data_IF_821758209919
#
_entry.id   IF_821758209919
#
_cell.length_a   1.000
_cell.length_b   1.000
_cell.length_c   1.000
_cell.angle_alpha   90.00
_cell.angle_beta   90.00
_cell.angle_gamma   90.00
#
_symmetry.space_group_name_H-M   'P 1'
#
loop_
_entity.id
_entity.type
_entity.pdbx_description
1 polymer ?
#
# COMPACT_ATOMS: atom_id res chain seq x y z
N UNK A 1 -69.18 8.32 -39.93
CA UNK A 1 -69.67 7.21 -38.81
C UNK A 1 -68.77 6.24 -39.37
N UNK A 2 -68.67 5.42 -37.81
CA UNK A 2 -67.57 4.49 -37.57
C UNK A 2 -67.88 2.83 -38.75
N UNK A 3 -66.24 2.63 -38.29
CA UNK A 3 -66.05 0.86 -38.58
C UNK A 3 -66.32 0.14 -39.55
N UNK A 4 -65.52 -0.60 -40.20
CA UNK A 4 -65.05 -2.07 -39.85
C UNK A 4 -63.81 -2.73 -40.32
N UNK A 5 -62.76 -3.73 -40.27
CA UNK A 5 -61.54 -4.48 -40.40
C UNK A 5 -62.50 -5.72 -41.17
N UNK A 6 -62.28 -6.04 -41.94
CA UNK A 6 -60.85 -7.23 -41.54
C UNK A 6 -59.87 -7.85 -42.06
N UNK A 7 -58.65 -8.02 -41.49
CA UNK A 7 -57.68 -9.45 -41.32
C UNK A 7 -57.04 -9.76 -42.59
N UNK A 8 -55.88 -9.64 -42.96
CA UNK A 8 -54.73 -10.56 -43.20
C UNK A 8 -55.15 -11.78 -43.75
N UNK A 9 -53.91 -11.79 -44.89
CA UNK A 9 -52.82 -13.32 -44.91
C UNK A 9 -52.11 -13.26 -46.11
N UNK A 10 -50.82 -13.91 -45.78
CA UNK A 10 -50.18 -15.26 -45.93
C UNK A 10 -49.48 -14.45 -47.33
N UNK A 11 -48.05 -14.10 -47.03
CA UNK A 11 -46.71 -14.45 -48.07
C UNK A 11 -45.61 -14.27 -47.42
N UNK A 12 -45.57 -14.25 -46.18
CA UNK A 12 -44.24 -14.41 -45.52
C UNK A 12 -43.89 -15.24 -44.93
N UNK A 13 -44.80 -16.61 -44.81
CA UNK A 13 -44.31 -17.79 -44.49
C UNK A 13 -43.55 -19.00 -45.01
N UNK A 14 -43.38 -18.69 -46.23
CA UNK A 14 -42.88 -19.79 -47.26
C UNK A 14 -41.50 -19.51 -47.65
N UNK A 15 -40.67 -18.64 -47.04
CA UNK A 15 -38.92 -18.16 -47.60
C UNK A 15 -38.29 -18.97 -45.73
N UNK A 16 -39.02 -19.69 -44.80
CA UNK A 16 -38.29 -19.86 -43.76
C UNK A 16 -38.81 -21.59 -43.55
N UNK A 17 -38.84 -22.48 -44.74
CA UNK A 17 -38.52 -23.80 -44.88
C UNK A 17 -37.92 -24.32 -45.96
N UNK A 18 -36.96 -23.54 -46.19
CA UNK A 18 -35.91 -23.93 -47.55
C UNK A 18 -34.19 -24.12 -46.67
N UNK A 19 -34.21 -23.49 -45.92
CA UNK A 19 -32.67 -23.00 -45.19
C UNK A 19 -32.03 -24.51 -43.97
N UNK A 20 -32.66 -25.96 -44.08
CA UNK A 20 -31.61 -26.95 -43.44
C UNK A 20 -31.46 -27.63 -44.47
N UNK A 21 -30.31 -27.51 -44.91
CA UNK A 21 -29.90 -28.50 -45.93
C UNK A 21 -28.58 -27.99 -46.16
N UNK A 22 -27.56 -28.28 -45.42
CA UNK A 22 -26.24 -27.97 -45.70
C UNK A 22 -25.35 -28.04 -44.16
N UNK A 23 -25.54 -29.43 -43.77
CA UNK A 23 -24.72 -29.76 -42.69
C UNK A 23 -24.11 -30.69 -43.01
N UNK A 24 -22.16 -30.83 -43.09
CA UNK A 24 -21.43 -32.03 -42.93
C UNK A 24 -21.40 -32.91 -41.79
N UNK A 25 -20.81 -34.15 -41.67
CA UNK A 25 -21.46 -34.69 -40.72
C UNK A 25 -20.55 -34.52 -38.87
N UNK A 26 -21.03 -34.69 -38.20
CA UNK A 26 -20.09 -34.36 -36.67
C UNK A 26 -18.78 -35.01 -36.62
N UNK A 27 -18.10 -34.42 -36.45
CA UNK A 27 -16.23 -35.04 -35.82
C UNK A 27 -16.72 -34.66 -34.25
N UNK A 28 -16.44 -35.49 -33.66
CA UNK A 28 -16.47 -34.79 -31.93
C UNK A 28 -15.09 -34.13 -32.22
N UNK A 29 -14.94 -33.07 -32.15
CA UNK A 29 -13.36 -32.51 -31.38
C UNK A 29 -14.12 -31.04 -30.76
N UNK A 30 -13.01 -31.51 -29.50
CA UNK A 30 -13.54 -31.20 -28.18
C UNK A 30 -13.67 -28.85 -28.52
N UNK A 31 -14.49 -28.45 -28.13
CA UNK A 31 -14.13 -26.83 -27.67
C UNK A 31 -13.33 -26.73 -26.41
N UNK A 32 -12.03 -26.90 -26.89
CA UNK A 32 -11.10 -26.14 -25.46
C UNK A 32 -12.11 -24.54 -25.77
N UNK A 33 -12.47 -24.22 -24.65
CA UNK A 33 -12.61 -22.54 -24.61
C UNK A 33 -10.98 -22.05 -25.25
N UNK A 34 -10.80 -21.60 -25.89
CA UNK A 34 -9.86 -20.85 -25.76
C UNK A 34 -10.48 -19.58 -25.04
N UNK A 35 -9.82 -19.59 -23.88
CA UNK A 35 -9.34 -18.49 -22.91
C UNK A 35 -8.59 -17.52 -23.84
N UNK A 36 -9.18 -16.16 -24.09
CA UNK A 36 -8.51 -15.39 -24.46
C UNK A 36 -7.80 -15.08 -23.22
N UNK A 37 -6.13 -15.72 -23.13
CA UNK A 37 -5.26 -14.90 -21.59
C UNK A 37 -5.51 -13.95 -22.02
N UNK A 38 -5.64 -13.46 -20.89
CA UNK A 38 -5.26 -11.38 -20.41
C UNK A 38 -4.07 -11.18 -21.48
N UNK A 39 -4.18 -10.80 -22.01
CA UNK A 39 -2.84 -10.38 -23.14
C UNK A 39 -1.98 -9.93 -21.60
N UNK A 40 -1.10 -10.88 -21.81
CA UNK A 40 0.34 -11.04 -20.67
C UNK A 40 0.38 -8.88 -20.00
N UNK A 41 -0.05 -9.00 -18.98
CA UNK A 41 0.18 -7.92 -18.24
C UNK A 41 1.47 -7.64 -18.48
N UNK A 42 2.32 -6.49 -18.83
CA UNK A 42 3.28 -6.23 -18.55
C UNK A 42 3.65 -6.55 -16.62
N UNK A 43 4.79 -7.45 -16.69
CA UNK A 43 5.08 -7.69 -15.52
C UNK A 43 5.33 -7.23 -14.24
N UNK A 44 4.13 -6.96 -13.70
CA UNK A 44 4.34 -5.21 -12.40
C UNK A 44 5.15 -5.44 -11.77
N UNK A 45 6.02 -4.30 -11.42
CA UNK A 45 7.09 -4.56 -10.49
C UNK A 45 7.05 -4.95 -9.13
N UNK A 46 7.70 -6.17 -8.93
CA UNK A 46 7.76 -6.70 -7.46
C UNK A 46 7.09 -5.24 -6.71
N UNK A 47 6.55 -5.75 -5.65
CA UNK A 47 5.89 -4.73 -4.84
C UNK A 47 5.59 -5.86 -3.65
N UNK A 48 5.88 -5.25 -2.30
CA UNK A 48 6.14 -5.09 -0.78
C UNK A 48 5.62 -4.42 0.27
N UNK A 49 5.08 -5.51 0.81
CA UNK A 49 4.35 -4.91 2.17
C UNK A 49 5.36 -3.64 2.83
N UNK A 50 4.78 -2.43 3.27
CA UNK A 50 5.64 -1.09 4.46
C UNK A 50 5.31 -1.28 5.52
N UNK A 51 4.23 -2.71 6.11
CA UNK A 51 4.47 -3.45 7.22
C UNK A 51 4.26 -4.85 7.52
N UNK A 52 4.70 -5.46 8.97
CA UNK A 52 5.02 -6.52 9.18
C UNK A 52 3.96 -7.20 10.59
N UNK A 53 3.37 -8.06 10.83
CA UNK A 53 2.64 -8.02 12.24
C UNK A 53 2.44 -6.64 13.06
N UNK A 54 2.67 -6.38 13.95
CA UNK A 54 2.02 -5.42 15.05
C UNK A 54 2.22 -3.73 13.89
N UNK A 55 3.10 -3.50 12.85
CA UNK A 55 4.28 -2.61 12.31
C UNK A 55 4.82 -1.71 12.88
N UNK A 56 5.26 -1.82 14.41
CA UNK A 56 6.10 -1.28 15.41
C UNK A 56 7.24 -1.62 14.73
N UNK A 57 7.75 -2.09 13.69
CA UNK A 57 9.38 -2.04 13.23
C UNK A 57 9.39 -2.03 12.10
N UNK A 58 10.44 -1.25 11.40
CA UNK A 58 10.86 -1.06 9.79
C UNK A 58 10.91 -2.28 9.42
N UNK A 59 10.52 -2.54 8.03
CA UNK A 59 10.53 -3.52 7.56
C UNK A 59 11.68 -3.73 6.88
N UNK A 60 12.40 -2.48 6.74
CA UNK A 60 13.94 -2.43 5.96
C UNK A 60 14.63 -1.50 6.81
N UNK A 61 15.80 -1.44 6.62
CA UNK A 61 16.97 -0.48 7.26
C UNK A 61 18.27 -0.46 6.57
N UNK A 62 18.34 0.68 5.27
CA UNK A 62 19.65 0.86 4.89
C UNK A 62 20.18 1.78 5.35
N UNK A 63 21.58 1.85 5.32
CA UNK A 63 23.03 2.43 5.70
C UNK A 63 24.13 3.10 4.36
N UNK A 64 23.94 4.12 4.84
CA UNK A 64 24.59 5.18 3.64
C UNK A 64 25.92 5.67 4.21
N UNK A 65 26.99 5.83 3.73
CA UNK A 65 28.25 6.65 3.89
C UNK A 65 27.46 8.02 3.22
N UNK A 66 27.76 9.25 4.16
CA UNK A 66 27.13 10.65 3.44
C UNK A 66 28.21 10.96 2.91
N UNK A 67 29.61 10.85 2.43
CA UNK A 67 30.65 11.59 1.81
C UNK A 67 30.93 10.83 0.80
N UNK A 68 30.20 9.65 0.71
CA UNK A 68 29.85 9.36 -1.28
C UNK A 68 28.35 9.47 -1.59
N UNK A 69 27.85 9.84 -0.79
CA UNK A 69 26.43 10.37 -1.37
C UNK A 69 26.50 11.61 -2.43
N UNK A 70 26.33 10.85 -4.09
CA UNK A 70 26.21 11.83 -4.90
C UNK A 70 24.45 12.26 -5.18
N UNK A 71 23.65 11.93 -4.78
CA UNK A 71 22.37 11.71 -5.19
C UNK A 71 21.54 11.63 -3.92
N UNK A 72 21.00 13.02 -3.48
CA UNK A 72 20.25 13.65 -2.41
C UNK A 72 18.49 13.39 -2.30
N UNK A 73 18.19 12.47 -3.15
CA UNK A 73 16.72 12.17 -3.78
C UNK A 73 16.58 10.71 -3.35
N UNK A 74 15.55 10.58 -2.97
CA UNK A 74 14.40 9.28 -2.98
C UNK A 74 13.15 9.23 -3.81
N UNK A 75 13.01 8.31 -4.14
CA UNK A 75 11.96 8.40 -5.03
C UNK A 75 11.40 6.84 -5.33
N UNK A 76 9.61 6.62 -5.09
CA UNK A 76 9.09 5.55 -4.85
C UNK A 76 7.98 5.51 -5.46
N UNK A 77 7.43 4.32 -6.01
CA UNK A 77 5.41 4.33 -5.95
C UNK A 77 5.12 3.54 -4.59
N UNK A 78 3.92 4.05 -4.19
CA UNK A 78 3.73 3.38 -3.07
C UNK A 78 1.44 3.41 -3.31
N UNK A 79 1.17 2.78 -2.64
CA UNK A 79 -0.62 2.25 -2.96
C UNK A 79 -1.28 2.56 -1.20
N UNK A 80 -1.99 2.27 -0.95
CA UNK A 80 -2.73 2.39 0.43
C UNK A 80 -4.22 2.69 0.54
N UNK A 81 -5.27 1.94 1.21
CA UNK A 81 -6.53 2.54 1.99
C UNK A 81 -5.94 3.03 3.31
N UNK A 82 -4.98 2.95 3.66
CA UNK A 82 -4.59 3.87 5.10
C UNK A 82 -4.40 4.88 5.83
N UNK A 83 -5.54 5.59 6.03
CA UNK A 83 -4.96 7.40 6.57
C UNK A 83 -4.06 7.63 7.12
N UNK A 84 -3.54 7.07 8.09
CA UNK A 84 -2.53 7.03 8.99
C UNK A 84 -0.75 6.39 8.91
N UNK A 85 -0.15 6.44 8.89
CA UNK A 85 1.63 5.68 8.81
C UNK A 85 2.37 5.59 8.45
N UNK A 86 3.89 5.61 9.02
CA UNK A 86 5.42 6.07 8.41
C UNK A 86 5.54 4.85 7.14
N UNK A 87 5.85 5.79 6.70
CA UNK A 87 5.68 5.30 5.02
C UNK A 87 7.85 5.08 5.03
N UNK A 88 8.73 6.40 5.58
CA UNK A 88 9.76 5.92 5.69
C UNK A 88 10.32 7.08 6.83
N UNK A 89 11.21 6.30 7.65
CA UNK A 89 12.20 7.33 8.27
C UNK A 89 13.54 7.71 8.04
N UNK A 90 13.94 8.83 8.15
CA UNK A 90 16.04 8.54 8.24
C UNK A 90 16.23 9.64 8.75
N UNK A 91 17.55 9.09 9.37
CA UNK A 91 18.20 9.94 10.47
C UNK A 91 19.63 9.96 10.46
N UNK A 92 20.63 10.80 10.90
CA UNK A 92 21.66 10.52 11.07
C UNK A 92 22.42 10.25 12.32
N UNK A 93 21.15 10.72 13.82
CA UNK A 93 21.25 10.71 14.80
C UNK A 93 19.77 10.43 15.28
N UNK A 94 19.13 9.44 15.98
CA UNK A 94 17.66 9.50 16.44
C UNK A 94 17.87 10.32 17.52
N UNK A 95 18.43 10.91 18.41
CA UNK A 95 18.38 11.82 18.93
C UNK A 95 18.15 13.56 18.60
N UNK A 96 18.85 13.97 17.43
CA UNK A 96 18.64 15.19 17.40
C UNK A 96 19.05 15.74 15.66
N UNK A 97 18.93 14.40 14.78
CA UNK A 97 19.08 14.63 13.70
C UNK A 97 18.29 13.56 12.71
N UNK A 98 17.06 13.50 12.62
CA UNK A 98 16.15 12.68 11.88
C UNK A 98 14.85 13.28 10.75
N UNK A 99 14.17 12.85 10.01
CA UNK A 99 13.00 12.99 9.11
C UNK A 99 12.30 11.93 8.94
N UNK A 100 10.73 11.89 9.01
CA UNK A 100 9.69 11.29 8.74
C UNK A 100 9.11 11.72 8.03
N UNK A 101 8.72 11.01 6.97
CA UNK A 101 7.70 11.15 6.08
C UNK A 101 6.47 10.13 6.13
N UNK A 102 5.44 9.81 6.23
CA UNK A 102 3.97 9.22 6.61
C UNK A 102 2.40 9.80 5.98
N UNK A 103 2.10 9.27 6.25
CA UNK A 103 0.51 9.84 6.00
C UNK A 103 -0.60 10.17 7.55
N UNK A 104 -1.05 11.33 7.22
CA UNK A 104 -1.97 11.92 8.22
C UNK A 104 -3.66 12.24 8.09
N UNK A 105 -4.31 11.38 8.23
CA UNK A 105 -5.60 12.08 7.78
C UNK A 105 -6.19 11.94 6.20
N UNK A 106 -5.18 10.69 5.66
CA UNK A 106 -4.97 9.93 3.86
C UNK A 106 -3.75 11.29 3.55
N UNK A 107 -3.26 12.44 3.80
CA UNK A 107 -2.05 13.24 3.11
C UNK A 107 -0.53 13.29 3.67
N UNK A 108 0.23 13.19 2.92
CA UNK A 108 1.48 13.57 3.31
C UNK A 108 1.70 14.21 4.76
N UNK A 109 2.45 13.63 5.50
CA UNK A 109 2.58 14.29 6.29
C UNK A 109 4.53 14.42 6.85
N UNK A 110 5.47 15.42 6.63
CA UNK A 110 6.82 15.25 7.03
C UNK A 110 7.04 15.92 8.47
N UNK A 111 7.83 14.89 9.14
CA UNK A 111 8.16 15.43 10.62
C UNK A 111 9.87 15.70 10.72
N UNK A 112 10.27 16.99 10.65
CA UNK A 112 11.69 16.64 10.99
C UNK A 112 12.20 17.55 11.63
N UNK A 113 13.24 16.76 12.50
CA UNK A 113 13.90 17.43 13.39
C UNK A 113 15.77 17.80 13.59
N UNK A 114 15.91 18.82 13.03
CA UNK A 114 17.42 19.15 13.58
C UNK A 114 17.97 20.32 13.96
N UNK A 115 19.32 20.26 13.32
CA UNK A 115 19.77 21.60 14.23
C UNK A 115 19.52 22.85 13.59
N UNK A 116 18.87 22.91 12.49
CA UNK A 116 18.16 23.79 11.52
C UNK A 116 16.74 23.73 11.83
N UNK A 117 15.83 23.14 11.78
CA UNK A 117 14.22 22.96 11.91
C UNK A 117 14.08 22.38 12.67
N UNK A 118 12.83 22.67 13.27
CA UNK A 118 12.05 21.69 13.99
C UNK A 118 10.30 21.61 13.33
N UNK A 119 10.09 20.87 12.29
CA UNK A 119 8.57 20.96 12.23
C UNK A 119 7.77 19.93 12.10
N UNK A 120 6.84 20.00 11.72
CA UNK A 120 5.53 19.03 11.47
C UNK A 120 4.63 19.93 10.61
N UNK A 121 4.68 19.04 9.09
CA UNK A 121 3.80 20.09 7.73
C UNK A 121 3.18 18.50 6.95
N UNK A 122 2.00 19.14 6.74
CA UNK A 122 1.27 18.20 6.16
C UNK A 122 0.79 19.09 4.51
N UNK A 123 1.12 18.07 3.77
CA UNK A 123 0.94 18.93 2.45
C UNK A 123 0.01 18.15 1.02
N UNK A 124 -0.36 18.56 -0.03
CA UNK A 124 -0.36 17.93 -0.52
C UNK A 124 -2.31 16.99 -0.74
N UNK A 125 -2.45 16.24 -1.54
CA UNK A 125 -3.81 15.60 -1.73
C UNK A 125 -3.90 14.37 -0.76
N UNK A 126 -5.32 13.64 -1.10
CA UNK A 126 -5.28 12.30 0.05
C UNK A 126 -4.65 11.63 -0.85
N UNK A 127 -3.88 10.53 -0.57
CA UNK A 127 -3.30 9.08 -1.17
C UNK A 127 -3.97 7.74 -0.72
N UNK A 128 -4.65 7.89 0.15
CA UNK A 128 -5.42 6.92 0.75
C UNK A 128 -6.38 6.20 -0.52
N UNK A 129 -6.23 6.05 -1.27
CA UNK A 129 -7.68 5.73 -2.40
C UNK A 129 -6.95 4.30 -2.86
N UNK A 130 -6.52 3.76 -2.50
CA UNK A 130 -6.03 2.47 -2.92
C UNK A 130 -5.03 2.51 -4.40
N UNK A 131 -4.74 3.48 -5.13
CA UNK A 131 -4.38 3.59 -6.60
C UNK A 131 -2.38 4.04 -6.04
N UNK A 132 -1.93 3.64 -6.89
CA UNK A 132 -0.35 3.84 -7.35
C UNK A 132 -0.17 5.55 -7.44
N UNK A 133 0.65 5.94 -6.32
CA UNK A 133 1.06 6.79 -6.23
C UNK A 133 2.66 7.26 -6.36
N UNK A 134 3.57 8.17 -7.33
CA UNK A 134 4.78 8.09 -7.53
C UNK A 134 4.71 9.29 -6.27
N UNK A 135 5.95 9.07 -5.58
CA UNK A 135 6.26 9.92 -4.29
C UNK A 135 8.20 10.61 -4.72
N UNK A 136 8.45 11.55 -4.42
CA UNK A 136 9.98 11.74 -4.67
C UNK A 136 10.33 12.90 -3.42
N UNK A 137 11.54 12.38 -2.55
CA UNK A 137 11.73 13.36 -1.95
C UNK A 137 13.00 14.01 -2.47
N UNK A 138 13.38 15.20 -2.31
CA UNK A 138 14.91 15.79 -2.56
C UNK A 138 15.10 16.53 -1.69
N UNK A 139 16.92 16.59 -1.43
CA UNK A 139 17.42 17.57 -0.96
C UNK A 139 18.03 18.27 -1.88
N UNK A 140 17.27 19.69 -1.63
CA UNK A 140 18.34 20.69 -2.72
C UNK A 140 18.85 21.93 -2.04
N UNK A 141 20.14 22.18 -1.87
CA UNK A 141 20.58 23.23 -1.20
C UNK A 141 20.34 22.87 0.09
N UNK A 142 19.72 23.99 0.80
CA UNK A 142 19.40 24.37 2.05
C UNK A 142 17.97 23.17 2.54
N UNK A 143 17.43 23.13 1.32
CA UNK A 143 15.69 22.66 1.29
C UNK A 143 15.55 21.64 1.08
N UNK A 144 14.28 20.76 1.80
CA UNK A 144 13.73 19.55 1.54
C UNK A 144 12.42 19.63 0.53
N UNK A 145 12.54 19.01 -0.53
CA UNK A 145 10.94 19.20 -1.44
C UNK A 145 10.99 17.73 -1.72
N UNK A 146 9.04 17.70 -1.54
CA UNK A 146 8.12 16.36 -1.88
C UNK A 146 7.72 17.03 -2.95
N UNK A 147 7.37 15.88 -3.94
CA UNK A 147 6.50 15.97 -5.31
C UNK A 147 5.85 14.48 -5.33
N UNK A 148 4.42 14.61 -5.20
CA UNK A 148 3.81 13.93 -5.90
C UNK A 148 2.89 13.83 -7.03
N UNK A 149 3.70 12.56 -8.10
CA UNK A 149 2.85 12.20 -9.22
C UNK A 149 3.45 13.63 -9.99
N UNK A 150 4.37 13.60 -10.26
CA UNK A 150 5.16 14.50 -10.73
C UNK A 150 5.33 15.70 -10.48
N UNK A 151 4.35 16.74 -9.23
CA UNK A 151 4.30 17.87 -8.74
C UNK A 151 5.02 18.24 -7.51
N UNK A 152 5.32 19.32 -7.43
CA UNK A 152 5.96 19.52 -6.13
C UNK A 152 4.90 19.57 -5.74
N UNK A 153 4.64 19.53 -4.14
CA UNK A 153 3.28 19.90 -3.67
C UNK A 153 3.97 20.72 -2.10
N UNK A 154 5.42 20.56 -1.88
CA UNK A 154 5.90 21.07 -0.70
C UNK A 154 7.85 21.53 -0.97
N UNK A 155 7.61 22.38 -0.50
CA UNK A 155 8.90 23.00 -0.54
C UNK A 155 9.39 23.85 1.03
N UNK A 156 10.04 23.18 1.80
CA UNK A 156 10.62 23.54 3.26
C UNK A 156 12.03 24.04 2.51
N UNK A 157 12.26 25.08 2.95
CA UNK A 157 13.13 25.78 2.71
C UNK A 157 14.56 25.98 4.23
N UNK A 158 15.41 26.61 4.19
CA UNK A 158 16.17 26.61 5.54
C UNK A 158 16.40 25.37 6.12
N UNK A 159 16.18 24.13 6.29
CA UNK A 159 15.79 23.38 6.83
C UNK A 159 16.69 22.15 6.87
N UNK A 160 18.19 22.18 6.29
CA UNK A 160 19.06 21.21 6.02
C UNK A 160 20.32 22.02 5.91
N UNK A 161 21.39 21.64 6.40
CA UNK A 161 22.93 22.15 5.89
C UNK A 161 23.57 21.25 4.92
N UNK A 162 24.96 21.35 4.54
CA UNK A 162 25.52 20.57 3.43
C UNK A 162 25.92 19.13 4.46
N UNK A 163 25.18 18.16 3.79
CA UNK A 163 24.81 16.25 4.13
C UNK A 163 26.53 16.12 4.50
N UNK A 164 27.90 16.47 3.50
CA UNK A 164 29.15 16.48 4.02
C UNK A 164 29.74 17.21 5.57
N UNK A 165 29.27 17.88 6.22
CA UNK A 165 29.61 18.58 7.22
C UNK A 165 30.68 17.97 8.37
N UNK A 166 30.14 16.66 8.57
CA UNK A 166 31.34 15.79 9.14
C UNK A 166 31.72 14.18 8.52
N UNK A 167 33.08 14.15 8.52
CA UNK A 167 33.67 13.21 8.07
C UNK A 167 32.94 11.81 8.68
N UNK A 168 33.07 10.87 7.82
CA UNK A 168 32.03 9.62 8.38
C UNK A 168 30.76 9.45 8.75
N UNK A 169 29.82 10.50 9.03
CA UNK A 169 28.93 10.23 9.22
C UNK A 169 28.09 9.37 8.94
N UNK A 170 26.82 8.56 9.57
CA UNK A 170 26.25 7.26 8.84
C UNK A 170 24.56 7.82 8.96
N UNK A 171 24.26 7.72 7.55
CA UNK A 171 22.90 7.98 7.64
C UNK A 171 22.09 6.37 7.51
N UNK A 172 20.65 6.40 8.07
CA UNK A 172 19.89 5.29 7.98
C UNK A 172 18.42 6.15 7.25
N UNK A 173 18.45 5.28 6.76
CA UNK A 173 16.59 4.95 6.07
C UNK A 173 16.00 3.77 6.25
N UNK A 174 15.15 3.68 7.25
CA UNK A 174 13.99 2.52 7.51
C UNK A 174 13.29 3.05 6.71
N UNK A 175 12.32 2.08 6.15
CA UNK A 175 11.08 1.68 6.08
C UNK A 175 9.76 1.11 6.61
N UNK A 176 8.75 1.58 6.53
CA UNK A 176 7.62 1.10 7.44
C UNK A 176 7.45 1.36 8.94
N UNK A 177 8.35 2.53 9.46
CA UNK A 177 8.53 2.42 10.58
C UNK A 177 9.52 3.70 11.01
N UNK A 178 9.75 3.38 12.47
CA UNK A 178 10.87 4.32 12.93
C UNK A 178 11.94 3.93 13.69
N UNK A 179 13.28 4.20 13.85
CA UNK A 179 13.74 3.49 14.76
C UNK A 179 14.28 4.23 16.23
N UNK A 180 12.94 4.94 16.50
CA UNK A 180 13.36 5.42 17.83
C UNK A 180 11.32 5.44 18.05
N UNK A 181 11.14 5.38 19.87
CA UNK A 181 9.65 4.89 20.19
C UNK A 181 8.84 6.10 19.44
N UNK A 182 7.54 6.06 19.55
CA UNK A 182 6.70 6.93 18.24
C UNK A 182 6.36 8.27 19.44
N UNK A 183 6.50 8.10 20.68
CA UNK A 183 6.36 9.03 21.51
C UNK A 183 7.21 10.31 21.69
N UNK A 184 8.12 9.78 20.49
CA UNK A 184 9.28 11.00 20.24
C UNK A 184 8.77 11.69 18.96
N UNK A 185 7.82 11.28 18.55
CA UNK A 185 7.99 12.09 17.45
C UNK A 185 7.41 13.93 17.69
N UNK A 186 7.62 14.74 16.99
CA UNK A 186 6.87 16.08 17.18
C UNK A 186 5.24 16.35 17.56
N UNK A 187 4.60 15.05 16.53
CA UNK A 187 3.15 14.76 16.55
C UNK A 187 3.48 13.06 16.51
N UNK A 188 2.70 12.71 17.82
CA UNK A 188 2.82 11.18 17.41
C UNK A 188 1.71 10.48 16.56
N UNK A 189 1.60 9.86 16.07
CA UNK A 189 1.05 8.61 14.96
C UNK A 189 0.84 7.30 15.47
N UNK A 190 0.33 6.61 14.75
CA UNK A 190 0.76 4.71 14.64
C UNK A 190 1.52 4.33 13.55
N UNK A 191 2.41 4.02 13.93
CA UNK A 191 3.41 3.88 13.11
C UNK A 191 3.11 3.08 11.72
N UNK A 192 2.17 1.76 12.04
CA UNK A 192 1.64 0.97 11.09
C UNK A 192 1.05 1.30 9.95
N UNK A 193 1.90 0.80 9.16
CA UNK A 193 1.25 1.10 7.67
C UNK A 193 0.96 0.18 6.68
N UNK A 194 -0.76 0.00 6.64
CA UNK A 194 -1.12 -1.09 5.78
C UNK A 194 -0.26 -0.39 4.05
N UNK A 195 0.75 -0.31 3.69
CA UNK A 195 1.13 0.03 2.53
C UNK A 195 1.83 -0.79 1.57
N UNK A 196 1.95 -0.67 0.20
CA UNK A 196 2.42 -1.42 -0.37
C UNK A 196 3.61 -0.66 -1.08
N UNK A 197 4.17 -0.95 -1.22
CA UNK A 197 5.80 -0.31 -2.01
C UNK A 197 6.46 -0.72 -3.10
N UNK A 198 6.58 -0.22 -4.03
CA UNK A 198 7.44 -0.26 -5.42
C UNK A 198 8.15 0.85 -6.18
N UNK A 199 9.36 0.44 -6.98
CA UNK A 199 9.74 0.78 -7.46
C UNK A 199 10.66 2.11 -6.63
N UNK A 200 11.01 1.49 -5.60
CA UNK A 200 11.84 2.46 -4.79
C UNK A 200 13.45 2.69 -5.55
N UNK A 201 13.94 3.65 -5.13
CA UNK A 201 15.49 4.09 -4.70
C UNK A 201 15.46 5.17 -4.06
N UNK A 202 16.65 4.65 -3.07
CA UNK A 202 16.86 5.54 -2.51
C UNK A 202 17.99 5.98 -2.12
N UNK A 203 18.52 7.19 -2.36
CA UNK A 203 19.77 8.22 -2.58
C UNK A 203 20.59 7.73 -3.43
N UNK A 204 21.63 7.98 -3.68
CA UNK A 204 23.06 6.97 -4.44
C UNK A 204 23.09 5.89 -3.69
N UNK A 205 23.01 4.77 -4.66
CA UNK A 205 23.13 3.29 -4.56
C UNK A 205 24.65 2.96 -3.66
N UNK A 206 25.17 3.68 -5.04
CA UNK A 206 27.00 3.37 -4.61
C UNK A 206 27.60 3.86 -2.87
N UNK A 207 26.75 4.97 -2.71
CA UNK A 207 26.73 5.21 -1.37
C UNK A 207 26.45 4.06 0.10
N UNK A 208 25.18 3.19 -0.34
CA UNK A 208 24.99 2.44 0.67
C UNK A 208 25.68 1.09 0.59
N UNK A 209 26.34 0.65 2.05
CA UNK A 209 26.89 0.05 2.59
C UNK A 209 26.89 -1.60 3.00
N UNK A 210 25.13 -1.37 3.61
CA UNK A 210 24.28 -2.35 4.63
C UNK A 210 22.83 -2.25 3.78
N UNK A 211 22.70 -3.25 3.86
CA UNK A 211 20.92 -2.82 4.56
C UNK A 211 20.05 -4.79 5.50
N UNK A 212 19.20 -4.09 6.35
CA UNK A 212 18.71 -5.02 7.13
C UNK A 212 17.48 -5.70 6.54
N UNK A 213 16.60 -6.48 6.26
CA UNK A 213 15.24 -6.92 6.39
C UNK A 213 14.48 -7.70 7.27
N UNK A 214 13.63 -7.13 8.29
CA UNK A 214 12.84 -7.97 9.07
C UNK A 214 12.09 -9.16 8.06
N UNK A 215 12.62 -10.41 7.66
CA UNK A 215 11.79 -11.56 7.39
C UNK A 215 11.71 -11.22 5.96
N UNK A 216 11.53 -12.38 4.93
CA UNK A 216 11.30 -12.34 3.86
C UNK A 216 9.73 -10.98 3.51
N UNK A 217 10.32 -10.26 2.77
CA UNK A 217 9.08 -9.23 2.25
C UNK A 217 8.11 -9.85 1.65
N UNK A 218 7.38 -9.51 2.61
CA UNK A 218 5.60 -10.23 2.11
C UNK A 218 5.42 -9.44 0.40
N UNK A 219 5.11 -9.87 -0.32
CA UNK A 219 4.64 -9.29 -1.75
C UNK A 219 3.01 -8.72 -1.50
N UNK A 220 3.28 -8.09 -2.45
CA UNK A 220 1.58 -7.29 -2.20
C UNK A 220 0.91 -7.29 -3.61
N UNK A 221 1.15 -8.21 -5.07
CA UNK A 221 0.72 -8.42 -6.44
C UNK A 221 -0.24 -8.01 -6.54
N UNK A 222 -1.27 -8.56 -5.67
CA UNK A 222 -2.88 -8.49 -6.13
C UNK A 222 -3.09 -7.39 -5.87
N UNK A 223 -4.26 -7.44 -6.06
CA UNK A 223 -5.82 -6.20 -6.19
C UNK A 223 -6.44 -6.15 -4.91
N UNK A 224 -5.85 -4.98 -4.31
CA UNK A 224 -6.59 -4.58 -2.82
C UNK A 224 -7.94 -4.04 -3.04
N UNK A 225 -8.61 -4.20 -2.08
CA UNK A 225 -9.93 -3.57 -1.70
C UNK A 225 -9.69 -3.01 -0.62
N UNK A 226 -10.77 -2.08 0.01
CA UNK A 226 -10.88 -1.43 1.15
C UNK A 226 -11.59 -2.32 2.23
N UNK A 227 -10.70 -2.86 3.08
CA UNK A 227 -11.30 -3.66 4.46
C UNK A 227 -10.82 -4.31 5.36
N UNK A 228 -10.49 -5.62 6.34
CA UNK A 228 -9.71 -5.92 7.25
C UNK A 228 -9.99 -7.48 7.08
N UNK A 229 -8.58 -8.11 6.58
CA UNK A 229 -8.27 -9.30 5.94
C UNK A 229 -7.50 -10.15 7.04
N UNK A 230 -8.50 -11.43 7.79
CA UNK A 230 -8.21 -12.25 8.58
C UNK A 230 -7.62 -13.55 7.63
N UNK A 231 -6.61 -14.38 7.64
CA UNK A 231 -5.79 -15.44 7.37
C UNK A 231 -6.34 -16.28 7.81
N UNK A 232 -6.74 -17.85 7.27
CA UNK A 232 -6.95 -18.88 8.42
C UNK A 232 -5.89 -18.67 9.47
N UNK A 233 -6.76 -19.31 10.70
CA UNK A 233 -5.31 -19.31 11.98
C UNK A 233 -5.53 -17.84 13.07
N UNK A 234 -5.21 -16.48 12.22
CA UNK A 234 -5.35 -15.79 12.65
C UNK A 234 -6.57 -15.08 13.55
N UNK A 235 -5.94 -14.13 14.79
CA UNK A 235 -7.45 -13.58 15.59
C UNK A 235 -6.55 -12.28 15.76
N UNK A 236 -7.38 -11.31 16.30
CA UNK A 236 -6.91 -9.86 16.84
C UNK A 236 -7.39 -10.17 18.31
N UNK A 237 -7.02 -9.50 18.98
CA UNK A 237 -7.64 -9.75 21.08
C UNK A 237 -7.90 -8.43 20.90
N UNK A 238 -8.84 -7.88 20.98
CA UNK A 238 -9.02 -6.15 21.68
C UNK A 238 -9.40 -6.42 23.64
N UNK A 239 -8.78 -5.85 24.39
CA UNK A 239 -9.14 -6.13 25.47
C UNK A 239 -10.43 -4.98 25.75
N UNK A 240 -11.32 -5.83 25.57
CA UNK A 240 -13.09 -5.61 25.87
C UNK A 240 -13.70 -6.29 26.97
N UNK A 241 -14.38 -5.69 27.65
CA UNK A 241 -15.15 -6.46 29.16
C UNK A 241 -16.53 -7.73 27.89
N UNK A 242 -15.81 -8.52 28.01
CA UNK A 242 -17.02 -9.38 27.37
C UNK A 242 -16.46 -10.84 26.65
N UNK A 243 -16.94 -11.82 26.67
CA UNK A 243 -16.25 -13.31 26.16
C UNK A 243 -16.63 -13.64 24.79
N UNK A 244 -15.69 -15.15 24.96
CA UNK A 244 -14.74 -15.46 23.17
C UNK A 244 -15.85 -15.53 22.16
N UNK A 245 -15.39 -15.54 21.04
CA UNK A 245 -15.69 -16.73 19.75
C UNK A 245 -14.70 -16.15 18.15
N UNK A 246 -14.51 -16.99 17.68
CA UNK A 246 -13.35 -17.17 16.38
C UNK A 246 -14.08 -16.94 15.61
N UNK A 247 -14.05 -16.30 14.07
CA UNK A 247 -14.20 -16.24 13.10
C UNK A 247 -13.79 -15.80 11.87
N UNK A 248 -13.73 -16.12 10.66
CA UNK A 248 -13.54 -15.52 9.36
C UNK A 248 -14.56 -14.88 7.96
N UNK A 249 -13.70 -13.78 8.38
CA UNK A 249 -14.60 -12.83 7.49
C UNK A 249 -14.16 -11.41 7.14
N UNK A 250 -14.63 -10.57 5.92
CA UNK A 250 -14.13 -9.16 5.31
C UNK A 250 -15.17 -8.62 6.25
N UNK A 251 -14.43 -7.56 7.12
CA UNK A 251 -15.14 -6.45 8.06
C UNK A 251 -15.02 -5.03 7.45
N UNK A 252 -16.09 -4.22 7.05
CA UNK A 252 -16.10 -3.10 6.76
C UNK A 252 -15.71 -2.08 8.00
N UNK A 253 -15.55 -2.97 9.27
CA UNK A 253 -14.93 -2.48 10.57
C UNK A 253 -15.46 -3.57 11.42
N UNK A 254 -14.92 -2.91 12.55
CA UNK A 254 -15.66 -3.63 14.10
C UNK A 254 -15.65 -2.61 15.19
N UNK A 255 -17.07 -3.08 15.94
CA UNK A 255 -17.47 -2.27 16.67
C UNK A 255 -17.65 -3.15 18.25
N UNK A 256 -17.52 -2.15 19.31
CA UNK A 256 -17.93 -2.86 20.80
C UNK A 256 -18.12 -1.11 21.48
N UNK A 257 -19.41 -1.75 22.48
CA UNK A 257 -19.69 -0.76 22.87
C UNK A 257 -20.26 0.62 22.34
N UNK A 258 -20.76 0.65 21.34
CA UNK A 258 -20.80 1.75 20.35
C UNK A 258 -19.16 2.92 20.05
N UNK A 259 -18.46 1.51 20.18
CA UNK A 259 -17.32 2.39 19.86
C UNK A 259 -16.65 1.97 18.28
N UNK A 260 -16.56 2.37 17.56
CA UNK A 260 -15.60 1.72 16.25
C UNK A 260 -14.03 1.29 16.83
N UNK A 261 -13.92 0.25 16.61
CA UNK A 261 -12.38 -0.05 17.56
C UNK A 261 -11.30 -0.29 16.39
N UNK A 262 -10.11 0.42 16.61
CA UNK A 262 -9.32 0.82 15.51
C UNK A 262 -8.35 -0.45 15.68
N UNK A 263 -7.55 -1.41 14.85
CA UNK A 263 -7.05 -2.57 14.55
C UNK A 263 -5.27 -2.05 14.74
N UNK A 264 -4.51 -1.37 14.33
CA UNK A 264 -3.69 -0.71 14.53
C UNK A 264 -3.77 0.06 16.16
N UNK A 265 -4.86 -0.01 16.53
CA UNK A 265 -4.52 0.76 18.44
C UNK A 265 -4.47 -0.71 18.92
N UNK A 266 -4.42 -2.10 18.50
CA UNK A 266 -4.99 -2.93 19.25
C UNK A 266 -3.35 -3.43 20.14
N UNK A 267 -3.84 -4.40 21.28
CA UNK A 267 -2.87 -4.12 22.11
C UNK A 267 -2.03 -5.36 21.63
N UNK A 268 -2.73 -6.66 21.35
CA UNK A 268 -1.97 -7.73 20.48
C UNK A 268 -2.68 -8.17 19.13
N UNK A 269 -2.08 -9.02 18.53
CA UNK A 269 -2.75 -8.84 17.02
C UNK A 269 -1.30 -10.06 16.46
N UNK A 270 -2.22 -11.21 16.00
CA UNK A 270 -1.66 -12.22 14.87
C UNK A 270 -1.04 -11.34 13.98
N UNK A 271 -0.13 -12.06 13.36
CA UNK A 271 0.95 -11.62 11.91
C UNK A 271 0.41 -11.53 10.86
N UNK A 272 -1.19 -12.31 10.93
CA UNK A 272 -1.63 -12.64 9.55
C UNK A 272 -3.12 -11.46 8.98
N UNK A 273 -2.98 -10.49 10.20
CA UNK A 273 -4.08 -9.23 10.33
C UNK A 273 -3.92 -8.53 9.44
N UNK A 274 -4.30 -8.06 8.56
CA UNK A 274 -4.40 -6.77 7.62
C UNK A 274 -5.46 -5.47 8.00
N UNK A 275 -4.85 -4.59 8.17
CA UNK A 275 -5.83 -3.27 8.45
C UNK A 275 -6.31 -2.34 7.03
N UNK A 276 -7.42 -2.32 7.07
CA UNK A 276 -8.00 -1.99 5.67
C UNK A 276 -7.80 -2.21 4.64
N UNK A 277 -7.49 -3.58 4.46
CA UNK A 277 -7.79 -4.03 2.91
C UNK A 277 -7.80 -5.62 3.11
N UNK A 278 -8.88 -5.89 2.42
CA UNK A 278 -9.58 -7.37 1.95
C UNK A 278 -8.92 -8.02 0.65
N UNK A 279 -8.33 -9.59 0.73
CA UNK A 279 -8.38 -10.01 -0.66
C UNK A 279 -9.53 -11.02 -1.40
N UNK A 280 -9.70 -10.93 -2.53
CA UNK A 280 -10.36 -11.52 -3.36
C UNK A 280 -10.88 -12.92 -3.55
N UNK A 281 -9.57 -13.51 -3.16
CA UNK A 281 -9.52 -15.18 -3.69
C UNK A 281 -8.65 -15.69 -2.49
N UNK A 282 -9.19 -16.67 -1.53
CA UNK A 282 -8.66 -16.88 0.11
C UNK A 282 -6.89 -17.89 -0.75
N UNK A 283 -5.68 -17.64 -0.77
CA UNK A 283 -4.55 -18.65 -1.12
C UNK A 283 -5.25 -19.92 -0.13
N UNK A 284 -5.48 -21.08 -1.44
CA UNK A 284 -5.52 -22.19 -1.50
C UNK A 284 -4.49 -23.42 -0.02
N UNK A 285 -5.05 -22.73 0.85
CA UNK A 285 -4.47 -23.54 2.39
C UNK A 285 -5.07 -24.96 2.20
N UNK A 286 -4.96 -25.69 2.10
CA UNK A 286 -5.25 -27.62 2.39
C UNK A 286 -5.88 -27.49 3.71
N UNK A 287 -7.61 -27.28 3.61
CA UNK A 287 -8.83 -27.59 4.27
C UNK A 287 -8.72 -28.63 5.04
N UNK A 288 -8.16 -28.74 6.50
CA UNK A 288 -8.19 -29.93 7.49
C UNK A 288 -9.31 -29.19 8.69
N UNK A 289 -10.60 -29.49 8.69
CA UNK A 289 -11.49 -29.02 9.43
C UNK A 289 -10.92 -30.07 10.56
N UNK A 290 -10.83 -30.02 11.82
CA UNK A 290 -10.73 -30.18 13.25
C UNK A 290 -10.60 -29.00 14.21
#
# INVERSE_FOLDING_TARGET
MESRGPLVTSHLLLLLLLLPLLLPPHTHQGWALEHLLPTQRAQDPPARHLSNGLGQEPVAVMFFNLSKINKTSSSFEFRTWDPEGVIFHGDTNTEDDWFMLGLRDGKPEIQLFNSWAQLTVGAGPRLDDGRWHQMKVKIDGDSVLLWVNGEEILSLRQVSGPLDSKPQSIMRIALGGLLFPTSNLRLPLVPAFDGCLRRDTWLGQQAQFSSFSSTTFRSCDVELQPGLFFSPGTHAEFSLQGEESSASFCLDGLWAQGQKLDMDRALSRSQDIWTHSCPQIPSNGTDTSH
#
